data_IF_900159212119
#
_entry.id   IF_900159212119
#
_cell.length_a   1.000
_cell.length_b   1.000
_cell.length_c   1.000
_cell.angle_alpha   90.00
_cell.angle_beta   90.00
_cell.angle_gamma   90.00
#
_symmetry.space_group_name_H-M   'P 1'
#
loop_
_entity.id
_entity.type
_entity.pdbx_description
1 polymer ?
#
# COMPACT_ATOMS: atom_id res chain seq x y z
N UNK A 1 -24.93 35.73 37.50
CA UNK A 1 -25.43 34.43 37.46
C UNK A 1 -25.50 33.32 36.08
N UNK A 2 -24.41 32.74 36.97
CA UNK A 2 -25.14 30.99 37.51
C UNK A 2 -24.83 30.14 36.34
N UNK A 3 -24.33 28.71 35.53
CA UNK A 3 -24.06 27.79 35.71
C UNK A 3 -25.56 27.34 35.00
N UNK A 4 -25.04 25.92 34.54
CA UNK A 4 -24.61 24.98 34.31
C UNK A 4 -24.90 24.69 32.94
N UNK A 5 -23.58 23.69 32.64
CA UNK A 5 -24.11 22.62 31.10
C UNK A 5 -22.81 21.20 30.46
N UNK A 6 -22.36 21.00 31.71
CA UNK A 6 -21.32 20.44 30.84
C UNK A 6 -21.65 19.01 30.43
N UNK A 7 -21.78 19.03 29.33
CA UNK A 7 -21.89 17.64 28.48
C UNK A 7 -20.51 16.74 28.64
N UNK A 8 -19.96 15.98 29.81
CA UNK A 8 -18.95 15.03 29.48
C UNK A 8 -19.31 14.04 28.15
N UNK A 9 -18.32 14.62 27.28
CA UNK A 9 -18.17 13.56 26.37
C UNK A 9 -16.06 12.53 26.84
N UNK A 10 -16.47 11.12 27.34
CA UNK A 10 -15.62 10.28 28.01
C UNK A 10 -14.40 9.84 27.01
N UNK A 11 -13.66 10.02 27.20
CA UNK A 11 -12.20 9.34 26.38
C UNK A 11 -12.13 8.53 25.59
N UNK A 12 -12.76 8.79 24.15
CA UNK A 12 -12.17 7.85 23.05
C UNK A 12 -11.41 8.95 22.15
N UNK A 13 -10.98 10.07 21.95
CA UNK A 13 -10.43 10.75 21.56
C UNK A 13 -9.03 9.76 21.45
N UNK A 14 -8.99 9.06 20.44
CA UNK A 14 -7.98 8.40 19.30
C UNK A 14 -8.00 9.88 18.61
N UNK A 15 -6.73 10.27 19.03
CA UNK A 15 -5.75 11.51 18.45
C UNK A 15 -4.88 10.54 17.49
N UNK A 16 -5.56 10.07 16.50
CA UNK A 16 -4.80 10.15 15.67
C UNK A 16 -3.61 11.20 15.22
N UNK A 17 -2.00 10.92 14.94
CA UNK A 17 -1.26 11.92 15.28
C UNK A 17 -1.51 12.21 13.94
N UNK A 18 -2.17 13.03 12.92
CA UNK A 18 -1.82 13.79 11.84
C UNK A 18 -0.87 14.20 11.65
N UNK A 19 -0.17 13.79 10.48
CA UNK A 19 1.09 14.11 9.92
C UNK A 19 0.66 14.96 9.13
N UNK A 20 2.37 16.29 8.84
CA UNK A 20 1.60 17.35 8.42
C UNK A 20 1.69 17.67 7.20
N UNK A 21 1.33 16.39 5.96
CA UNK A 21 0.92 16.55 4.67
C UNK A 21 -0.56 16.47 4.55
N UNK A 22 -1.71 16.48 5.48
CA UNK A 22 -2.81 16.87 5.49
C UNK A 22 -2.92 18.22 4.49
N UNK A 23 -3.13 17.79 3.42
CA UNK A 23 -3.72 19.19 1.95
C UNK A 23 -4.89 19.37 2.02
N UNK A 24 -5.16 20.42 1.56
CA UNK A 24 -6.77 21.07 1.97
C UNK A 24 -7.76 19.85 1.05
N UNK A 25 -8.60 19.74 1.67
CA UNK A 25 -9.66 18.79 1.22
C UNK A 25 -10.48 20.01 0.02
N UNK A 26 -9.87 19.89 -1.25
CA UNK A 26 -10.72 20.21 -2.22
C UNK A 26 -10.63 19.99 -3.82
N UNK A 27 -11.36 19.85 -4.87
CA UNK A 27 -12.15 19.49 -5.58
C UNK A 27 -11.47 17.91 -6.22
N UNK A 28 -10.62 16.86 -5.43
CA UNK A 28 -10.44 15.32 -5.85
C UNK A 28 -11.28 14.63 -5.60
N UNK A 29 -12.64 14.97 -4.79
CA UNK A 29 -13.34 13.96 -4.19
C UNK A 29 -14.19 13.27 -5.92
N UNK A 30 -14.70 14.80 -6.38
CA UNK A 30 -15.58 14.44 -7.76
C UNK A 30 -14.48 13.41 -8.98
N UNK A 31 -13.31 13.83 -9.30
CA UNK A 31 -12.37 12.99 -10.21
C UNK A 31 -12.43 11.32 -9.85
N UNK A 32 -12.12 11.56 -8.08
CA UNK A 32 -12.11 10.03 -7.75
C UNK A 32 -13.31 9.56 -7.55
N UNK A 33 -14.33 10.08 -7.09
CA UNK A 33 -15.53 9.70 -7.40
C UNK A 33 -15.73 9.12 -9.06
N UNK A 34 -15.48 9.75 -10.02
CA UNK A 34 -15.35 9.62 -11.26
C UNK A 34 -14.51 8.47 -11.86
N UNK A 35 -13.49 8.27 -11.31
CA UNK A 35 -12.54 6.81 -11.32
C UNK A 35 -13.23 5.66 -10.91
N UNK A 36 -13.75 5.81 -9.58
CA UNK A 36 -14.23 4.71 -8.57
C UNK A 36 -15.40 4.53 -9.52
N UNK A 37 -16.62 5.30 -10.27
CA UNK A 37 -17.62 4.36 -11.17
C UNK A 37 -17.24 4.27 -12.12
N UNK A 38 -16.03 4.47 -12.67
CA UNK A 38 -15.08 3.99 -14.53
C UNK A 38 -14.95 2.76 -13.51
N UNK A 39 -14.01 2.26 -12.91
CA UNK A 39 -13.21 0.86 -11.76
C UNK A 39 -14.72 -0.06 -11.70
N UNK A 40 -15.67 0.85 -11.23
CA UNK A 40 -16.73 -0.10 -11.06
C UNK A 40 -17.48 -0.99 -12.36
N UNK A 41 -17.28 -0.24 -13.00
CA UNK A 41 -17.20 -1.35 -14.97
C UNK A 41 -16.79 -1.86 -15.02
N UNK A 42 -17.23 -3.50 -15.00
CA UNK A 42 -16.68 -4.65 -15.38
C UNK A 42 -15.99 -4.35 -16.86
N UNK A 43 -14.34 -5.25 -16.63
CA UNK A 43 -13.96 -4.74 -17.67
C UNK A 43 -12.47 -3.39 -18.30
N UNK A 44 -12.94 -2.19 -17.26
CA UNK A 44 -12.02 -1.48 -16.70
C UNK A 44 -10.97 -1.59 -16.34
N UNK A 45 -10.91 -2.45 -15.37
CA UNK A 45 -10.15 -2.09 -13.94
C UNK A 45 -9.12 -3.53 -14.91
N UNK A 46 -9.43 -3.95 -16.31
CA UNK A 46 -8.48 -4.50 -17.26
C UNK A 46 -7.29 -4.05 -17.99
N UNK A 47 -8.20 -2.63 -18.01
CA UNK A 47 -7.43 -1.95 -19.45
C UNK A 47 -6.20 -0.98 -18.29
N UNK A 48 -5.93 -1.02 -16.99
CA UNK A 48 -4.84 -1.28 -16.59
C UNK A 48 -3.66 -1.85 -16.33
N UNK A 49 -2.32 -0.96 -17.04
CA UNK A 49 -1.04 -1.54 -16.90
C UNK A 49 -0.68 -1.58 -15.54
N UNK A 50 0.51 -2.50 -15.12
CA UNK A 50 0.85 -2.78 -14.42
C UNK A 50 1.06 -1.31 -13.43
N UNK A 51 1.98 -0.43 -13.71
CA UNK A 51 2.39 0.66 -13.45
C UNK A 51 1.15 1.32 -13.47
N UNK A 52 -0.04 1.75 -14.59
CA UNK A 52 -1.10 2.08 -13.85
C UNK A 52 -2.10 1.89 -12.63
N UNK A 53 -2.11 0.58 -12.20
CA UNK A 53 -2.50 0.42 -10.88
C UNK A 53 -1.75 0.34 -9.73
N UNK A 54 -0.50 0.26 -9.68
CA UNK A 54 0.62 1.19 -8.85
C UNK A 54 -0.12 2.37 -8.28
N UNK A 55 0.29 3.22 -9.41
CA UNK A 55 0.24 4.67 -9.48
C UNK A 55 -0.96 4.87 -8.73
N UNK A 56 -1.98 4.72 -9.13
CA UNK A 56 -3.77 4.90 -8.93
C UNK A 56 -3.46 4.68 -7.56
N UNK A 57 -3.19 3.02 -7.11
CA UNK A 57 -2.86 2.63 -5.68
C UNK A 57 -2.63 4.20 -4.70
N UNK A 58 -1.56 4.17 -5.57
CA UNK A 58 -0.65 5.39 -5.07
C UNK A 58 -1.15 6.95 -4.39
N UNK A 59 -1.54 6.92 -5.48
CA UNK A 59 -2.83 8.34 -5.40
C UNK A 59 -3.50 8.47 -4.84
N UNK A 60 -4.54 7.33 -4.48
CA UNK A 60 -5.73 7.21 -3.66
C UNK A 60 -5.14 7.14 -2.50
N UNK A 61 -3.97 6.84 -1.80
CA UNK A 61 -3.23 6.81 -0.46
C UNK A 61 -2.76 8.59 -0.30
N UNK A 62 -2.01 8.87 -1.32
CA UNK A 62 -1.88 10.39 -1.21
C UNK A 62 -2.48 11.59 -0.55
N UNK A 63 -3.62 11.34 -1.55
CA UNK A 63 -4.83 12.33 -1.32
C UNK A 63 -5.53 11.60 0.19
N UNK A 64 -5.57 10.24 0.37
CA UNK A 64 -6.12 10.22 2.01
C UNK A 64 -7.79 9.65 1.22
N UNK A 65 -7.91 9.40 0.11
CA UNK A 65 -9.32 8.82 -0.18
C UNK A 65 -9.30 7.23 0.29
N UNK A 66 -10.24 6.54 1.00
CA UNK A 66 -9.96 5.52 1.41
C UNK A 66 -11.41 4.75 0.54
N UNK A 67 -11.59 3.90 -0.68
CA UNK A 67 -12.47 3.62 -1.25
C UNK A 67 -12.32 1.95 -1.38
N UNK A 68 -13.14 1.30 -0.41
CA UNK A 68 -12.63 -0.04 -0.04
C UNK A 68 -13.32 -0.68 -1.50
N UNK A 69 -14.17 -0.65 -1.95
CA UNK A 69 -14.72 -1.58 -3.83
C UNK A 69 -13.93 -1.32 -4.50
N UNK A 70 -13.23 0.10 -4.77
CA UNK A 70 -12.11 0.66 -5.68
C UNK A 70 -10.78 -0.43 -5.63
N UNK A 71 -10.32 -0.41 -4.15
CA UNK A 71 -9.56 -1.36 -3.66
C UNK A 71 -9.00 -2.48 -3.59
N UNK A 72 -10.82 -2.94 -3.54
CA UNK A 72 -10.81 -4.81 -3.41
C UNK A 72 -11.03 -5.01 -5.03
N UNK A 73 -11.30 -4.15 -5.99
CA UNK A 73 -10.91 -4.77 -7.29
C UNK A 73 -9.63 -4.78 -7.64
N UNK A 74 -8.77 -3.16 -6.83
CA UNK A 74 -7.68 -3.20 -7.95
C UNK A 74 -6.47 -4.43 -7.44
N UNK A 75 -7.12 -4.72 -5.92
CA UNK A 75 -6.55 -6.20 -5.38
C UNK A 75 -6.62 -7.63 -5.69
N UNK A 76 -7.92 -7.28 -6.00
CA UNK A 76 -8.22 -8.75 -6.91
C UNK A 76 -7.91 -8.81 -8.37
N UNK A 77 -7.56 -7.91 -9.09
CA UNK A 77 -7.00 -7.77 -10.66
C UNK A 77 -5.61 -7.86 -10.30
N UNK A 78 -4.82 -7.28 -8.89
CA UNK A 78 -3.34 -7.79 -9.43
C UNK A 78 -3.47 -9.28 -8.21
N UNK A 79 -4.04 -9.79 -7.32
CA UNK A 79 -3.87 -10.94 -6.69
C UNK A 79 -4.21 -12.14 -7.56
N UNK A 80 -5.30 -12.05 -8.69
CA UNK A 80 -5.59 -13.33 -9.72
C UNK A 80 -5.33 -13.23 -11.05
N UNK A 81 -4.68 -11.84 -11.58
CA UNK A 81 -4.73 -11.22 -12.91
C UNK A 81 -2.89 -12.00 -13.79
N UNK A 82 -2.92 -12.42 -12.88
CA UNK A 82 -1.00 -12.81 -13.59
C UNK A 82 -0.33 -11.42 -13.78
N UNK A 83 -1.20 -10.40 -13.20
CA UNK A 83 -0.39 -8.83 -14.11
C UNK A 83 0.86 -8.62 -12.85
N UNK A 84 0.56 -9.47 -11.42
CA UNK A 84 1.69 -9.47 -10.83
C UNK A 84 2.64 -9.90 -11.24
N UNK A 85 3.15 -10.53 -12.38
CA UNK A 85 4.26 -11.42 -12.39
C UNK A 85 4.84 -10.49 -13.41
N UNK A 86 4.02 -9.26 -13.97
CA UNK A 86 5.03 -8.29 -15.00
C UNK A 86 4.94 -7.18 -13.74
N UNK A 87 4.52 -6.63 -13.08
CA UNK A 87 5.01 -5.78 -11.92
C UNK A 87 6.87 -5.90 -11.62
N UNK A 88 7.13 -4.33 -11.66
CA UNK A 88 9.03 -4.63 -10.91
C UNK A 88 8.88 -4.27 -9.92
N UNK A 89 9.81 -4.24 -9.16
CA UNK A 89 10.33 -3.74 -7.46
C UNK A 89 9.86 -2.59 -7.35
N UNK A 90 9.58 -1.53 -7.95
CA UNK A 90 9.20 -0.19 -7.76
C UNK A 90 7.18 -0.42 -7.45
N UNK A 91 6.77 -1.20 -8.57
CA UNK A 91 5.36 -1.31 -8.43
C UNK A 91 4.45 -2.12 -7.42
N UNK A 92 5.56 -2.59 -7.11
CA UNK A 92 5.30 -3.96 -5.77
C UNK A 92 5.33 -2.92 -4.57
N UNK A 93 6.34 -2.18 -4.29
CA UNK A 93 6.33 -1.09 -3.05
C UNK A 93 5.54 -0.34 -3.21
N UNK A 94 5.51 0.39 -4.12
CA UNK A 94 4.07 1.51 -4.09
C UNK A 94 2.92 1.11 -4.02
N UNK A 95 2.52 -0.48 -4.35
CA UNK A 95 1.45 -0.73 -4.06
C UNK A 95 0.83 -1.68 -2.29
N UNK A 96 2.26 -1.94 -1.91
CA UNK A 96 2.07 -2.10 -0.25
C UNK A 96 2.27 -1.20 0.35
N UNK A 97 2.84 -0.11 0.41
CA UNK A 97 2.73 1.04 0.54
C UNK A 97 1.19 1.82 0.54
N UNK A 98 0.64 1.79 -0.10
CA UNK A 98 -0.62 2.33 -0.63
C UNK A 98 -1.68 1.82 0.73
N UNK A 99 -1.87 0.07 0.27
CA UNK A 99 -2.20 -0.38 1.36
C UNK A 99 -2.19 0.03 3.39
N UNK A 100 -1.05 0.00 3.15
CA UNK A 100 -0.80 0.28 4.53
C UNK A 100 -1.01 2.00 4.78
N UNK A 101 -0.92 2.62 3.92
CA UNK A 101 -1.10 4.36 4.27
C UNK A 101 -2.71 4.15 4.14
N UNK A 102 -3.32 3.03 3.77
CA UNK A 102 -4.81 3.75 3.54
C UNK A 102 -5.97 2.35 4.85
N UNK A 103 -4.55 1.73 5.60
CA UNK A 103 -5.01 1.06 6.55
C UNK A 103 -6.00 -0.12 5.83
N UNK A 104 -5.90 -0.32 4.46
CA UNK A 104 -6.50 -1.71 3.62
C UNK A 104 -5.58 -2.90 4.05
N UNK A 105 -6.00 -3.62 4.88
CA UNK A 105 -5.27 -5.13 5.04
C UNK A 105 -6.37 -5.97 3.96
N UNK A 106 -5.63 -5.96 2.85
CA UNK A 106 -6.20 -7.74 2.01
C UNK A 106 -4.97 -8.40 2.05
N UNK A 107 -5.60 -9.78 2.30
CA UNK A 107 -4.58 -10.57 2.94
C UNK A 107 -4.18 -11.25 1.59
N UNK A 108 -4.98 -11.83 0.34
CA UNK A 108 -4.67 -12.45 -0.50
C UNK A 108 -3.54 -11.77 -1.21
N UNK A 109 -4.19 -10.56 -1.78
CA UNK A 109 -2.77 -9.17 -2.40
C UNK A 109 -1.23 -9.58 -1.62
N UNK A 110 -1.70 -9.96 -0.36
CA UNK A 110 -0.31 -9.54 0.51
C UNK A 110 0.55 -10.98 0.42
N UNK A 111 -0.78 -11.92 0.41
CA UNK A 111 0.23 -13.46 0.10
C UNK A 111 0.66 -13.59 -0.82
N UNK A 112 0.03 -13.06 -2.29
CA UNK A 112 0.58 -13.38 -4.06
C UNK A 112 1.88 -11.87 -4.05
N UNK A 113 1.99 -11.59 -3.22
CA UNK A 113 3.15 -10.41 -3.11
C UNK A 113 4.17 -10.96 -2.24
N UNK A 114 4.00 -11.46 -1.24
CA UNK A 114 4.70 -12.54 -0.48
C UNK A 114 5.41 -13.59 -1.23
N UNK A 115 4.27 -14.34 -1.99
CA UNK A 115 4.81 -15.55 -3.05
C UNK A 115 5.60 -15.26 -4.13
N UNK A 116 5.15 -13.79 -4.23
CA UNK A 116 6.36 -13.24 -5.54
C UNK A 116 7.77 -12.84 -5.13
N UNK A 117 7.70 -12.73 -4.04
CA UNK A 117 9.11 -11.84 -3.16
C UNK A 117 9.92 -13.34 -3.25
N UNK A 118 9.54 -14.36 -2.91
CA UNK A 118 10.49 -15.65 -3.07
C UNK A 118 11.35 -15.83 -4.20
N UNK A 119 10.67 -15.51 -4.98
CA UNK A 119 11.83 -15.89 -6.37
C UNK A 119 13.04 -14.95 -6.46
N UNK A 120 14.43 -15.46 -6.02
CA UNK A 120 15.24 -14.59 -6.07
C UNK A 120 15.91 -13.62 -7.00
N UNK A 121 15.40 -13.88 -8.42
CA UNK A 121 15.77 -13.54 -9.50
C UNK A 121 14.37 -12.16 -9.49
N UNK A 122 13.56 -12.14 -8.49
CA UNK A 122 12.46 -10.85 -9.01
C UNK A 122 13.07 -9.95 -7.66
N UNK A 123 13.49 -10.74 -6.37
CA UNK A 123 13.70 -10.22 -5.23
C UNK A 123 15.62 -9.19 -5.65
N UNK A 124 16.01 -9.36 -6.52
CA UNK A 124 17.27 -9.30 -6.84
C UNK A 124 16.82 -8.23 -7.61
N UNK A 125 16.10 -7.55 -8.41
CA UNK A 125 15.19 -6.71 -8.63
C UNK A 125 15.33 -5.50 -7.80
N UNK A 126 15.28 -5.36 -6.16
CA UNK A 126 14.73 -4.57 -5.57
C UNK A 126 15.83 -4.08 -4.99
N UNK A 127 15.21 -2.40 -5.22
CA UNK A 127 16.22 -1.42 -4.30
C UNK A 127 16.13 -1.74 -2.82
N UNK A 128 17.67 -0.88 -1.90
CA UNK A 128 17.13 -0.88 -0.16
C UNK A 128 15.98 -0.27 0.05
N UNK A 129 15.01 0.98 -0.77
CA UNK A 129 14.24 1.59 -0.34
C UNK A 129 12.55 0.77 -0.91
N UNK A 130 12.96 0.11 -1.97
CA UNK A 130 11.66 -0.65 -2.13
C UNK A 130 11.56 -1.80 -1.15
N UNK A 131 12.58 -2.32 -1.07
CA UNK A 131 12.98 -3.94 0.60
C UNK A 131 11.94 -3.15 1.69
N UNK A 132 13.00 -2.06 2.08
CA UNK A 132 12.19 -1.43 3.41
C UNK A 132 10.92 -0.93 3.27
N UNK A 133 10.50 -0.21 2.28
CA UNK A 133 9.39 0.08 2.22
C UNK A 133 8.26 -0.90 2.30
N UNK A 134 8.33 -2.12 1.53
CA UNK A 134 7.71 -3.34 1.52
C UNK A 134 7.74 -4.24 2.81
N UNK A 135 8.97 -4.24 3.52
CA UNK A 135 8.68 -4.85 5.11
C UNK A 135 7.81 -4.00 6.20
N UNK A 136 8.28 -2.08 5.86
CA UNK A 136 7.25 -1.51 6.57
C UNK A 136 6.03 -1.24 6.32
N UNK A 137 5.44 -2.11 5.20
CA UNK A 137 4.00 -2.12 4.78
C UNK A 137 2.92 -3.42 5.32
N UNK A 138 3.96 -4.47 5.30
CA UNK A 138 4.08 -5.55 6.04
C UNK A 138 3.95 -5.49 6.80
N UNK A 139 4.51 -4.88 7.76
CA UNK A 139 4.40 -4.70 9.75
C UNK A 139 3.21 -4.12 9.87
N UNK A 140 3.01 -2.65 9.44
CA UNK A 140 1.93 -1.63 9.54
C UNK A 140 0.48 -2.60 9.63
N UNK A 141 0.22 -3.46 8.14
CA UNK A 141 -0.70 -4.05 7.70
C UNK A 141 -0.56 -5.22 8.31
N UNK A 142 0.29 -5.59 9.67
CA UNK A 142 0.60 -6.81 10.64
C UNK A 142 0.46 -8.05 9.85
N UNK A 143 0.93 -8.19 8.59
CA UNK A 143 1.00 -8.96 7.95
C UNK A 143 2.12 -9.70 8.03
N UNK A 144 2.24 -11.40 8.07
CA UNK A 144 3.56 -12.05 8.52
C UNK A 144 3.92 -13.30 7.71
N UNK A 145 4.50 -12.97 6.60
CA UNK A 145 4.88 -14.40 6.01
C UNK A 145 6.25 -15.09 6.20
N UNK A 146 6.69 -15.96 6.51
CA UNK A 146 8.06 -16.67 7.08
C UNK A 146 8.65 -16.79 6.11
N UNK A 147 8.01 -16.92 4.89
CA UNK A 147 9.27 -17.84 3.87
C UNK A 147 9.56 -16.71 3.37
N UNK A 148 8.88 -15.44 2.47
CA UNK A 148 9.15 -14.03 2.24
C UNK A 148 10.13 -13.20 3.25
N UNK A 149 9.93 -12.86 4.20
CA UNK A 149 10.75 -12.54 5.36
C UNK A 149 12.06 -12.89 5.37
N UNK A 150 12.03 -14.71 5.52
CA UNK A 150 13.66 -15.26 5.11
C UNK A 150 14.21 -14.54 3.80
N UNK A 151 13.52 -15.02 2.48
CA UNK A 151 14.01 -14.23 1.87
C UNK A 151 14.78 -13.61 1.66
N UNK A 152 13.81 -12.01 2.03
CA UNK A 152 14.07 -10.79 2.60
C UNK A 152 15.33 -10.69 3.19
N UNK A 153 15.25 -11.41 4.66
CA UNK A 153 16.50 -11.26 5.40
C UNK A 153 17.62 -11.85 5.07
N UNK A 154 17.76 -12.80 4.00
CA UNK A 154 18.92 -13.51 2.97
C UNK A 154 19.50 -12.55 2.23
N UNK A 155 18.07 -11.64 1.35
CA UNK A 155 19.02 -10.78 0.88
C UNK A 155 19.74 -9.77 1.12
N UNK A 156 19.34 -9.13 2.34
CA UNK A 156 19.72 -8.02 3.20
C UNK A 156 20.74 -7.93 3.62
N UNK A 157 21.62 -9.59 4.32
CA UNK A 157 22.54 -10.07 4.71
C UNK A 157 23.31 -9.86 3.84
N UNK A 158 23.47 -9.98 2.64
CA UNK A 158 24.46 -10.08 1.43
C UNK A 158 25.23 -8.63 1.85
N UNK A 159 26.68 -8.94 1.96
CA UNK A 159 27.77 -7.58 2.24
C UNK A 159 27.11 -6.42 0.92
N UNK A 160 27.01 -7.05 -0.34
CA UNK A 160 26.85 -6.32 -1.90
C UNK A 160 25.36 -5.70 -1.05
N UNK A 161 24.77 -5.76 -0.46
CA UNK A 161 23.47 -4.85 0.00
C UNK A 161 23.94 -4.02 1.14
N UNK A 162 24.40 -4.43 2.07
CA UNK A 162 24.31 -3.96 3.39
C UNK A 162 25.73 -2.27 3.17
N UNK A 163 26.82 -2.37 2.14
CA UNK A 163 27.75 -1.74 1.72
C UNK A 163 26.64 -0.19 0.91
N UNK A 164 25.54 -0.38 0.24
CA UNK A 164 24.37 -0.01 -0.21
C UNK A 164 23.89 1.03 0.78
N UNK A 165 23.58 0.81 2.44
CA UNK A 165 23.24 1.38 3.75
C UNK A 165 23.97 2.67 3.50
N UNK A 166 25.38 2.08 3.90
CA UNK A 166 26.66 3.00 4.49
C UNK A 166 27.06 4.46 3.41
N UNK A 167 26.18 4.21 1.96
CA UNK A 167 26.75 5.19 1.16
C UNK A 167 25.35 6.38 0.82
N UNK A 168 24.26 6.16 1.59
CA UNK A 168 23.38 7.50 1.45
C UNK A 168 23.24 8.66 3.22
#
# INVERSE_FOLDING_TARGET
ARKEGVAEFSPRDSATPAWPFETPRLPHDALMAGIAARVAHPGFVHTFTPRGLATTCWAFATVGIQDDAVMGLFADRIAHGNILASFQSQEVSMTVWAYAMLGIRNDQLLAQVAQRLQDPRFLDTFTVQSITITVWAFAMLGFRHKDAMAAIAEKVSDEAFLTMFSTQ
#
